data_IF_878279122289
#
_entry.id   IF_878279122289
#
_cell.length_a   1.000
_cell.length_b   1.000
_cell.length_c   1.000
_cell.angle_alpha   90.00
_cell.angle_beta   90.00
_cell.angle_gamma   90.00
#
_symmetry.space_group_name_H-M   'P 1'
#
loop_
_entity.id
_entity.type
_entity.pdbx_description
1 polymer ?
#
# COMPACT_ATOMS: atom_id res chain seq x y z
N UNK A 1 -9.48 14.81 -9.72
CA UNK A 1 -9.05 13.11 -10.25
C UNK A 1 -8.50 12.76 -9.11
N UNK A 2 -8.91 11.86 -8.58
CA UNK A 2 -8.22 11.18 -7.20
C UNK A 2 -6.82 10.09 -7.84
N UNK A 3 -5.61 9.70 -7.34
CA UNK A 3 -4.87 8.38 -6.97
C UNK A 3 -4.76 8.00 -6.03
N UNK A 4 -4.46 6.42 -6.42
CA UNK A 4 -4.84 5.33 -4.98
C UNK A 4 -3.70 5.71 -4.49
N UNK A 5 -3.62 5.66 -2.77
CA UNK A 5 -2.01 5.81 -2.12
C UNK A 5 -0.65 5.21 -2.71
N UNK A 6 -0.48 4.22 -3.26
CA UNK A 6 0.60 3.38 -4.45
C UNK A 6 0.99 3.73 -5.42
N UNK A 7 -0.19 4.55 -6.16
CA UNK A 7 0.36 5.68 -7.18
C UNK A 7 1.05 7.18 -6.43
N UNK A 8 -0.01 7.56 -5.71
CA UNK A 8 1.10 8.24 -5.42
C UNK A 8 2.42 8.82 -4.67
N UNK A 9 2.05 7.49 -3.79
CA UNK A 9 3.89 7.35 -3.59
C UNK A 9 4.48 6.84 -4.36
N UNK A 10 4.50 6.20 -5.61
CA UNK A 10 5.23 5.83 -6.49
C UNK A 10 5.99 6.97 -7.42
N UNK A 11 4.60 7.95 -7.43
CA UNK A 11 5.22 9.24 -8.02
C UNK A 11 6.27 10.16 -6.77
N UNK A 12 5.77 10.62 -5.91
CA UNK A 12 6.61 11.13 -4.61
C UNK A 12 7.93 10.79 -5.09
N UNK A 13 8.61 9.29 -5.09
CA UNK A 13 9.48 8.42 -5.15
C UNK A 13 10.35 8.78 -6.22
N UNK A 14 9.41 9.00 -7.17
CA UNK A 14 10.46 9.52 -8.71
C UNK A 14 10.97 10.77 -8.37
N UNK A 15 10.59 11.58 -7.34
CA UNK A 15 10.84 12.87 -6.83
C UNK A 15 11.74 12.84 -6.06
N UNK A 16 12.23 11.44 -5.42
CA UNK A 16 13.66 11.58 -4.31
C UNK A 16 12.81 11.89 -3.14
N UNK A 17 11.43 11.87 -3.02
CA UNK A 17 10.97 12.20 -1.37
C UNK A 17 10.49 10.45 -0.88
N UNK A 18 11.10 10.74 0.06
CA UNK A 18 11.18 9.83 1.74
C UNK A 18 9.60 9.27 1.62
N UNK A 19 9.51 8.02 0.97
CA UNK A 19 8.48 7.29 1.47
C UNK A 19 8.56 5.73 1.88
N UNK A 20 7.07 5.12 3.24
CA UNK A 20 7.39 4.33 3.59
C UNK A 20 7.47 2.60 2.58
N UNK A 21 8.72 2.03 1.88
CA UNK A 21 8.24 1.05 0.91
C UNK A 21 7.09 0.20 1.40
N UNK A 22 6.27 -0.49 -0.02
CA UNK A 22 5.80 -1.12 -0.37
C UNK A 22 5.39 -1.82 -1.32
N UNK A 23 4.78 -2.44 -1.33
CA UNK A 23 4.15 -3.11 -2.96
C UNK A 23 2.43 -2.91 -3.09
N UNK A 24 2.14 -2.85 -4.15
CA UNK A 24 0.66 -2.90 -4.45
C UNK A 24 0.70 -4.43 -5.31
N UNK A 25 -0.75 -4.97 -4.61
CA UNK A 25 -1.06 -6.42 -5.12
C UNK A 25 -2.47 -6.67 -5.63
N UNK A 26 -3.13 -6.97 -6.38
CA UNK A 26 -4.26 -7.46 -6.74
C UNK A 26 -4.65 -8.98 -6.40
N UNK A 27 -3.28 -9.79 -5.95
CA UNK A 27 -3.87 -10.85 -5.56
C UNK A 27 -3.38 -11.51 -4.06
N UNK A 28 -4.09 -11.94 -3.73
CA UNK A 28 -3.47 -12.77 -2.11
C UNK A 28 -2.16 -13.49 -2.16
N UNK A 29 -1.53 -13.62 -3.30
CA UNK A 29 -0.41 -14.54 -3.85
C UNK A 29 0.65 -13.03 -3.91
N UNK A 30 0.43 -12.33 -4.82
CA UNK A 30 1.44 -11.13 -4.89
C UNK A 30 1.19 -10.43 -3.29
N UNK A 31 0.39 -10.51 -2.48
CA UNK A 31 0.63 -9.59 -1.72
C UNK A 31 1.49 -10.66 -0.57
N UNK A 32 1.31 -11.64 -0.43
CA UNK A 32 2.60 -12.89 0.24
C UNK A 32 3.93 -12.26 -0.48
N UNK A 33 4.00 -12.77 -1.68
CA UNK A 33 5.69 -12.13 -2.24
C UNK A 33 6.06 -10.58 -1.78
N UNK A 34 5.05 -9.93 -1.89
CA UNK A 34 5.53 -8.39 -2.03
C UNK A 34 6.13 -8.00 -0.53
N UNK A 35 5.18 -8.71 0.65
CA UNK A 35 5.81 -8.94 1.82
C UNK A 35 7.45 -9.46 2.07
N UNK A 36 7.41 -10.62 1.11
CA UNK A 36 8.94 -11.23 1.25
C UNK A 36 10.14 -10.02 1.27
N UNK A 37 9.56 -9.01 -0.35
CA UNK A 37 10.53 -8.29 -0.64
C UNK A 37 10.40 -6.59 0.54
N UNK A 38 9.58 -6.96 1.36
CA UNK A 38 9.82 -5.67 2.16
C UNK A 38 10.61 -6.34 3.46
N UNK A 39 11.10 -5.16 4.20
CA UNK A 39 11.81 -5.27 5.68
C UNK A 39 10.63 -5.79 6.73
N UNK A 40 10.47 -7.15 7.06
CA UNK A 40 10.00 -7.64 8.27
C UNK A 40 10.47 -6.72 9.74
N UNK A 41 9.75 -7.66 11.09
CA UNK A 41 8.82 -8.40 11.27
C UNK A 41 7.56 -7.89 11.07
N UNK A 42 7.15 -6.38 10.42
CA UNK A 42 5.75 -6.07 10.67
C UNK A 42 5.10 -5.61 9.52
N UNK A 43 3.88 -5.97 8.72
CA UNK A 43 3.68 -5.61 7.38
C UNK A 43 2.41 -4.63 7.95
N UNK A 44 2.03 -4.13 7.24
CA UNK A 44 0.73 -3.27 7.29
C UNK A 44 -0.13 -3.20 5.48
N UNK A 45 -1.00 -4.02 5.59
CA UNK A 45 -2.11 -4.29 4.90
C UNK A 45 -3.11 -3.54 3.98
N UNK A 46 -2.74 -2.65 3.26
CA UNK A 46 -4.13 -1.68 3.26
C UNK A 46 -4.84 -1.60 2.31
N UNK A 47 -6.32 -1.41 2.16
CA UNK A 47 -7.08 -1.33 1.14
C UNK A 47 -6.95 -0.36 0.24
N UNK A 48 -6.49 -0.37 -1.26
CA UNK A 48 -6.49 0.86 -2.11
C UNK A 48 -8.08 1.65 -2.44
N UNK A 49 -8.48 2.39 -2.06
CA UNK A 49 -9.44 2.93 -2.67
C UNK A 49 -9.48 4.39 -2.33
N UNK A 50 -10.40 5.46 -2.84
CA UNK A 50 -9.85 6.44 -2.84
C UNK A 50 -10.44 7.48 -1.59
N UNK A 51 -11.43 6.80 -0.49
CA UNK A 51 -11.84 7.32 0.41
C UNK A 51 -10.90 6.95 1.40
N UNK A 52 -10.85 7.60 2.48
CA UNK A 52 -10.15 7.82 3.71
C UNK A 52 -10.79 7.18 4.68
N UNK A 53 -10.67 6.97 5.80
CA UNK A 53 -11.27 5.67 6.87
C UNK A 53 -11.02 4.84 6.95
N UNK A 54 -10.51 4.14 5.70
CA UNK A 54 -10.12 2.41 5.88
C UNK A 54 -10.03 1.76 7.06
N UNK A 55 -9.28 2.22 7.68
CA UNK A 55 -9.12 1.65 9.53
C UNK A 55 -9.99 1.50 10.13
N UNK A 56 -11.26 1.71 10.10
CA UNK A 56 -12.40 2.17 10.86
C UNK A 56 -13.36 0.87 10.82
N UNK A 57 -13.42 0.48 9.11
CA UNK A 57 -14.41 -0.74 8.76
C UNK A 57 -14.27 -1.59 9.40
N UNK A 58 -15.46 -2.34 9.68
CA UNK A 58 -15.99 -3.23 10.31
C UNK A 58 -16.79 -4.29 9.75
N UNK A 59 -16.16 -5.36 9.94
CA UNK A 59 -16.84 -6.71 9.42
C UNK A 59 -18.21 -7.14 9.75
N UNK A 60 -18.82 -7.49 9.10
CA UNK A 60 -20.20 -8.45 10.00
C UNK A 60 -20.20 -9.89 10.18
#
# INVERSE_FOLDING_TARGET
MNIHEYQAKELLAKYGIGIPAGHAALTVEEAVEGAKQLPGPLYVVKAQIHAGGRGKGKFK
#
